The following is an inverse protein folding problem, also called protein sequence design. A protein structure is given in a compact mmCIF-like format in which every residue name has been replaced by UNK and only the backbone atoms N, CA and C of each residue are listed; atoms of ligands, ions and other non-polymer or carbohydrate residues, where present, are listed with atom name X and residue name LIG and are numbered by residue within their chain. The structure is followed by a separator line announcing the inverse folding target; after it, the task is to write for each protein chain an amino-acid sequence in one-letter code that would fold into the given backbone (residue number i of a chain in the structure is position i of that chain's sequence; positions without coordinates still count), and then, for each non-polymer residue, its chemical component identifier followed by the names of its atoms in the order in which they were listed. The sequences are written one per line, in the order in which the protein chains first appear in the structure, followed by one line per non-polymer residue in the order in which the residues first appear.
data_IF_223467798273
#
_entry.id   IF_223467798273
#
_cell.length_a   1.000
_cell.length_b   1.000
_cell.length_c   1.000
_cell.angle_alpha   90.00
_cell.angle_beta   90.00
_cell.angle_gamma   90.00
#
_symmetry.space_group_name_H-M   'P 1'
#
loop_
_entity.id
_entity.type
_entity.pdbx_description
1 polymer ?
#
# COMPACT_ATOMS: atom_id res chain seq x y z
N UNK A 1 7.09 -11.27 1.16
CA UNK A 1 7.82 -10.22 1.45
C UNK A 1 6.96 -8.78 0.62
N UNK A 2 7.14 -7.48 0.90
CA UNK A 2 7.55 -6.79 0.43
C UNK A 2 8.22 -5.90 -0.43
N UNK A 3 7.22 -5.58 -1.71
CA UNK A 3 8.27 -4.97 -2.85
C UNK A 3 7.90 -4.20 -3.78
N UNK A 4 8.98 -2.78 -4.19
CA UNK A 4 7.66 -1.67 -5.07
C UNK A 4 8.81 -2.04 -6.76
N UNK A 5 8.46 -2.56 -7.30
CA UNK A 5 8.88 -3.16 -8.50
C UNK A 5 9.76 -2.71 -9.10
N UNK A 6 9.04 -1.11 -9.51
CA UNK A 6 9.45 -0.13 -10.49
C UNK A 6 9.14 1.10 -9.78
N UNK A 7 9.58 2.46 -10.86
CA UNK A 7 9.80 3.77 -10.16
C UNK A 7 9.76 4.41 -11.69
N UNK A 8 8.89 4.99 -11.79
CA UNK A 8 8.96 6.40 -12.70
C UNK A 8 9.56 7.46 -12.02
N UNK A 9 9.45 7.87 -10.95
CA UNK A 9 10.00 8.88 -10.58
C UNK A 9 10.22 9.21 -8.93
N UNK A 10 10.78 9.42 -8.29
CA UNK A 10 10.39 9.62 -6.72
C UNK A 10 11.27 11.18 -6.57
N UNK A 11 10.43 12.22 -5.83
CA UNK A 11 9.98 13.52 -6.02
C UNK A 11 11.43 13.72 -4.56
N UNK A 12 11.14 12.96 -3.68
CA UNK A 12 12.59 13.36 -2.65
C UNK A 12 13.95 12.13 -2.79
N UNK A 13 14.08 12.14 -3.97
CA UNK A 13 15.35 11.43 -4.54
C UNK A 13 15.38 11.68 -6.01
N UNK A 14 15.69 12.98 -5.77
CA UNK A 14 15.87 14.22 -7.40
C UNK A 14 16.49 13.68 -8.67
N UNK A 15 18.21 13.36 -7.76
CA UNK A 15 19.00 12.98 -8.77
C UNK A 15 19.02 11.31 -9.53
N UNK A 16 18.07 10.75 -9.42
CA UNK A 16 17.24 9.21 -10.25
C UNK A 16 16.76 10.10 -11.57
N UNK A 17 17.21 9.43 -12.61
CA UNK A 17 16.40 9.55 -13.91
C UNK A 17 14.93 9.07 -13.45
N UNK A 18 14.10 10.31 -14.54
CA UNK A 18 12.99 9.29 -14.65
C UNK A 18 13.24 8.51 -16.21
N UNK A 19 12.38 6.95 -15.61
CA UNK A 19 12.16 6.25 -15.83
C UNK A 19 11.09 6.43 -17.38
N UNK A 20 10.62 6.29 -19.09
CA UNK A 20 9.34 6.42 -19.04
C UNK A 20 8.43 4.86 -18.63
N UNK A 21 7.32 5.52 -18.71
CA UNK A 21 6.02 4.98 -18.04
C UNK A 21 6.35 3.40 -18.32
N UNK A 22 6.32 3.40 -19.68
CA UNK A 22 5.76 1.78 -20.55
C UNK A 22 6.89 0.74 -19.96
N UNK A 23 8.70 1.64 -20.26
CA UNK A 23 9.55 1.00 -20.09
C UNK A 23 9.76 0.68 -18.76
N UNK A 24 9.24 1.35 -17.61
CA UNK A 24 9.35 0.96 -15.62
C UNK A 24 8.01 0.04 -16.05
N UNK A 25 6.75 -0.41 -16.87
CA UNK A 25 6.20 -1.16 -17.08
C UNK A 25 6.89 -2.48 -17.46
N UNK A 26 7.08 -2.79 -18.47
CA UNK A 26 7.84 -3.81 -19.39
C UNK A 26 8.70 -4.58 -18.14
N UNK A 27 9.47 -3.52 -17.67
CA UNK A 27 10.67 -4.07 -16.68
C UNK A 27 10.24 -4.96 -15.77
N UNK A 28 9.47 -4.02 -14.52
CA UNK A 28 8.87 -4.58 -13.77
C UNK A 28 7.94 -5.96 -13.68
N UNK A 29 7.26 -6.07 -14.91
CA UNK A 29 6.69 -7.09 -15.01
C UNK A 29 7.43 -8.29 -15.65
N UNK A 30 8.82 -8.02 -16.55
CA UNK A 30 9.15 -9.23 -16.45
C UNK A 30 10.39 -9.89 -15.13
N UNK A 31 10.56 -8.71 -14.87
CA UNK A 31 11.38 -9.19 -13.29
C UNK A 31 10.12 -9.74 -12.25
N UNK A 32 8.92 -9.35 -12.01
CA UNK A 32 7.92 -9.80 -11.27
C UNK A 32 8.11 -11.67 -11.65
N UNK A 33 7.65 -11.65 -13.30
CA UNK A 33 7.16 -12.74 -13.58
C UNK A 33 8.76 -13.84 -13.15
N UNK A 34 10.13 -13.06 -13.26
CA UNK A 34 11.08 -13.91 -12.89
C UNK A 34 11.12 -14.36 -11.46
N UNK A 35 10.49 -13.69 -10.37
CA UNK A 35 10.56 -13.79 -8.86
C UNK A 35 9.17 -14.90 -8.52
N UNK A 36 8.16 -15.14 -9.66
CA UNK A 36 6.66 -15.81 -9.43
C UNK A 36 6.93 -17.05 -9.51
N UNK A 37 8.12 -18.00 -10.17
CA UNK A 37 8.38 -19.58 -9.75
C UNK A 37 9.22 -19.40 -8.24
N UNK A 38 10.27 -18.41 -8.12
CA UNK A 38 10.71 -18.59 -6.66
C UNK A 38 9.95 -18.32 -5.77
N UNK A 39 8.68 -17.31 -5.58
CA UNK A 39 8.27 -17.27 -4.69
C UNK A 39 7.07 -18.55 -4.43
N UNK A 40 6.73 -19.34 -5.71
CA UNK A 40 5.58 -20.68 -5.59
C UNK A 40 6.49 -21.40 -4.68
N UNK A 41 7.94 -21.90 -5.17
CA UNK A 41 8.85 -22.76 -4.41
C UNK A 41 9.20 -22.55 -2.80
N UNK A 42 9.29 -21.22 -2.89
CA UNK A 42 8.92 -20.98 -1.00
C UNK A 42 8.09 -20.55 -0.58
N UNK A 43 7.22 -20.94 -1.10
CA UNK A 43 5.40 -20.56 -0.44
C UNK A 43 5.56 -19.38 0.12
N UNK A 44 5.97 -18.44 -0.81
CA UNK A 44 5.98 -16.90 0.42
C UNK A 44 4.95 -16.02 -0.96
N UNK A 45 4.17 -15.33 -0.49
CA UNK A 45 4.32 -14.32 -0.96
C UNK A 45 4.36 -12.94 -1.11
N UNK A 46 4.59 -12.31 -2.51
CA UNK A 46 5.20 -11.36 -2.33
C UNK A 46 4.02 -10.28 -2.95
N UNK A 47 4.07 -9.00 -2.46
CA UNK A 47 3.37 -7.89 -2.28
C UNK A 47 4.22 -7.16 -2.75
N UNK A 48 2.99 -6.76 -3.88
CA UNK A 48 3.58 -4.76 -4.38
C UNK A 48 2.93 -4.11 -3.78
N UNK A 49 3.59 -2.98 -3.30
CA UNK A 49 3.12 -1.89 -2.61
C UNK A 49 2.67 -1.02 -3.59
N UNK A 50 1.97 -0.43 -3.67
CA UNK A 50 1.01 1.23 -3.82
C UNK A 50 1.97 2.57 -3.22
N UNK A 51 3.11 3.09 -3.64
CA UNK A 51 3.95 4.48 -3.40
C UNK A 51 3.83 5.64 -4.36
N UNK A 52 4.33 6.37 -3.82
CA UNK A 52 4.28 7.54 -4.51
C UNK A 52 5.70 7.86 -5.67
N UNK A 53 5.67 6.83 -6.01
CA UNK A 53 6.52 6.63 -7.15
C UNK A 53 6.35 6.79 -8.62
N UNK A 54 5.08 7.38 -8.74
CA UNK A 54 4.67 8.13 -10.21
C UNK A 54 4.76 6.35 -11.41
N UNK A 55 4.59 5.43 -10.51
CA UNK A 55 4.05 4.38 -11.15
C UNK A 55 2.90 3.15 -10.62
N UNK A 56 2.08 2.74 -11.14
CA UNK A 56 0.46 2.13 -10.74
C UNK A 56 -0.08 3.01 -9.84
N UNK A 57 -0.80 4.02 -10.80
CA UNK A 57 -1.39 4.94 -9.81
C UNK A 57 -2.95 4.91 -9.71
N UNK A 58 -3.49 3.72 -10.10
CA UNK A 58 -4.73 3.46 -10.19
C UNK A 58 -5.13 2.26 -9.87
N UNK A 59 -5.99 1.63 -9.14
CA UNK A 59 -6.86 0.40 -8.72
C UNK A 59 -6.67 -0.66 -9.99
N UNK A 60 -7.30 0.15 -11.00
CA UNK A 60 -7.06 -0.86 -12.50
C UNK A 60 -6.06 -0.69 -13.04
N UNK A 61 -4.72 -0.12 -12.96
CA UNK A 61 -3.17 -0.95 -13.44
C UNK A 61 -2.81 -1.44 -12.40
N UNK A 62 -2.81 -1.37 -11.15
CA UNK A 62 -2.30 -2.11 -10.06
C UNK A 62 -2.74 -3.77 -10.29
N UNK A 63 -4.22 -3.94 -10.61
CA UNK A 63 -5.21 -4.83 -11.08
C UNK A 63 -4.29 -5.53 -12.33
N UNK A 64 -4.34 -5.24 -13.58
CA UNK A 64 -3.87 -5.32 -14.44
C UNK A 64 -2.64 -5.49 -14.32
N UNK A 65 -1.54 -4.98 -13.68
CA UNK A 65 -0.25 -5.58 -13.54
C UNK A 65 0.05 -6.84 -13.18
N UNK A 66 -1.04 -6.72 -11.65
CA UNK A 66 -0.66 -7.93 -10.97
C UNK A 66 -1.29 -10.00 -11.71
N UNK A 67 -2.59 -9.01 -12.40
CA UNK A 67 -2.88 -10.35 -13.59
C UNK A 67 -2.18 -10.38 -14.96
N UNK A 68 -1.19 -9.65 -15.21
CA UNK A 68 -0.06 -9.84 -16.40
C UNK A 68 0.54 -10.91 -15.82
N UNK A 69 1.16 -10.97 -14.99
CA UNK A 69 2.44 -11.44 -13.85
C UNK A 69 1.63 -12.75 -13.69
N UNK A 70 0.09 -13.32 -13.87
CA UNK A 70 -0.24 -14.39 -14.10
C UNK A 70 0.05 -15.67 -12.49
N UNK A 71 0.04 -15.18 -11.68
CA UNK A 71 0.75 -15.74 -10.26
C UNK A 71 -0.04 -15.42 -9.15
N UNK A 72 -0.30 -16.96 -8.37
CA UNK A 72 -1.56 -16.41 -7.33
C UNK A 72 -0.15 -16.52 -6.29
N UNK A 73 0.91 -16.48 -6.16
CA UNK A 73 2.14 -15.64 -5.18
C UNK A 73 2.35 -14.38 -5.13
N UNK A 74 1.88 -13.68 -6.37
CA UNK A 74 2.21 -12.42 -6.19
C UNK A 74 0.95 -12.01 -6.31
N UNK A 75 0.99 -10.68 -5.50
CA UNK A 75 -0.41 -9.46 -5.21
C UNK A 75 -0.31 -8.48 -4.80
N UNK A 76 -1.00 -7.72 -4.11
CA UNK A 76 -0.85 -6.10 -3.53
C UNK A 76 -0.84 -6.69 -1.88
N UNK A 77 0.45 -5.46 -1.66
CA UNK A 77 0.63 -5.12 -0.54
C UNK A 77 -0.14 -3.50 -0.13
N UNK A 78 -1.25 -3.79 -0.01
CA UNK A 78 -1.92 -2.51 -0.49
C UNK A 78 -1.77 -1.32 0.85
N UNK A 79 -0.91 -0.11 0.87
CA UNK A 79 -1.15 0.21 1.43
C UNK A 79 -2.75 1.60 1.25
N UNK A 80 -3.15 1.91 2.53
CA UNK A 80 -4.05 2.65 2.74
C UNK A 80 -4.11 4.31 2.84
N UNK A 81 -3.29 4.74 3.41
CA UNK A 81 -2.64 5.65 3.44
C UNK A 81 -2.29 6.42 2.38
N UNK A 82 -1.34 5.71 1.48
CA UNK A 82 -1.10 6.05 0.10
C UNK A 82 -1.71 6.26 -0.80
N UNK A 83 -2.82 6.19 -0.97
CA UNK A 83 -3.61 6.62 -1.86
C UNK A 83 -4.76 7.46 -1.73
N UNK A 84 -4.77 7.92 -0.32
CA UNK A 84 -5.97 9.21 0.05
C UNK A 84 -5.74 10.37 -0.29
N UNK A 85 -4.64 10.88 -1.35
CA UNK A 85 -4.28 11.80 -1.81
C UNK A 85 -4.90 11.81 -3.19
N UNK A 86 -4.74 10.76 -3.68
CA UNK A 86 -5.56 10.75 -5.25
C UNK A 86 -6.52 10.10 -5.73
N UNK A 87 -7.06 9.70 -4.49
CA UNK A 87 -8.19 8.34 -4.32
C UNK A 87 -8.86 8.39 -3.18
N UNK A 88 -9.81 6.87 -2.98
CA UNK A 88 -10.47 6.56 -2.34
C UNK A 88 -9.99 4.98 -1.85
N UNK A 89 -9.53 4.79 -0.12
CA UNK A 89 -8.78 3.20 -0.57
C UNK A 89 -9.86 1.85 -0.32
N UNK A 90 -11.32 2.56 -0.06
CA UNK A 90 -12.21 1.50 0.25
C UNK A 90 -13.01 1.25 -1.56
N UNK A 91 -12.34 2.24 -2.48
CA UNK A 91 -12.65 1.58 -3.90
C UNK A 91 -11.20 0.74 -4.61
N UNK A 92 -10.12 1.32 -4.09
CA UNK A 92 -9.30 0.21 -4.03
C UNK A 92 -8.70 -1.17 -3.75
N UNK A 93 -9.26 -1.52 -2.62
CA UNK A 93 -9.97 -2.74 -2.10
C UNK A 93 -11.07 -3.59 -2.85
N UNK A 94 -12.36 -3.02 -3.02
CA UNK A 94 -13.16 -3.82 -3.96
C UNK A 94 -12.79 -4.08 -5.17
N UNK A 95 -11.70 -3.50 -5.29
CA UNK A 95 -11.48 -3.52 -7.21
C UNK A 95 -9.83 -4.59 -6.95
N UNK A 96 -9.08 -4.72 -6.37
CA UNK A 96 -8.10 -5.37 -6.25
C UNK A 96 -8.62 -6.68 -5.54
N UNK A 97 -9.44 -6.73 -4.41
CA UNK A 97 -10.29 -7.76 -4.16
C UNK A 97 -9.08 -9.19 -3.43
N UNK A 98 -9.06 -10.17 -3.95
CA UNK A 98 -8.34 -11.36 -3.43
C UNK A 98 -7.11 -10.86 -3.75
N UNK A 99 -6.52 -10.21 -4.47
CA UNK A 99 -5.06 -10.24 -4.52
C UNK A 99 -4.71 -9.10 -3.69
N UNK A 100 -5.25 -8.10 -2.43
CA UNK A 100 -4.33 -8.39 -1.74
C UNK A 100 -4.05 -9.20 -0.86
N UNK A 101 -2.99 -9.46 -0.24
CA UNK A 101 -2.05 -10.27 0.14
C UNK A 101 -1.86 -9.74 1.54
N UNK A 102 -1.68 -8.70 1.67
CA UNK A 102 -1.09 -7.82 3.11
C UNK A 102 -1.65 -6.31 3.10
N UNK A 103 -2.08 -5.78 4.07
CA UNK A 103 -2.34 -4.34 4.30
C UNK A 103 -1.10 -3.78 5.08
N UNK A 104 -0.65 -2.15 4.70
CA UNK A 104 -0.53 -1.48 5.49
C UNK A 104 -1.73 -0.39 5.88
N UNK A 105 -1.99 0.06 7.28
CA UNK A 105 -2.73 0.88 8.12
C UNK A 105 -1.69 2.09 8.07
N UNK A 106 -2.22 2.66 7.30
CA UNK A 106 -1.38 4.55 7.55
C UNK A 106 -2.60 5.48 6.91
N UNK A 107 -2.20 6.76 8.15
CA UNK A 107 -3.30 7.27 7.54
C UNK A 107 -2.55 8.94 6.97
N UNK A 108 -3.61 10.12 6.59
CA UNK A 108 -2.67 10.89 5.39
C UNK A 108 -4.04 11.94 5.95
N UNK A 109 -3.47 13.53 5.87
CA UNK A 109 -4.14 14.64 5.01
C UNK A 109 -4.22 14.81 3.89
N UNK A 110 -5.35 15.26 3.63
CA UNK A 110 -5.53 15.75 2.03
C UNK A 110 -5.06 17.50 2.15
N UNK A 111 -5.27 17.95 3.15
CA UNK A 111 -4.97 19.48 2.95
C UNK A 111 -3.56 19.40 4.43
N UNK A 112 -2.59 20.03 3.93
CA UNK A 112 -1.94 20.98 3.15
C UNK A 112 -1.83 19.41 2.23
N UNK A 113 -1.87 18.38 2.50
CA UNK A 113 -0.91 17.42 1.22
C UNK A 113 0.40 17.35 1.32
N UNK A 114 0.81 16.95 0.26
CA UNK A 114 2.64 16.23 0.29
C UNK A 114 3.24 15.37 1.46
N UNK A 115 4.14 15.03 1.52
CA UNK A 115 4.94 13.99 2.39
C UNK A 115 4.75 14.50 3.91
N UNK A 116 4.65 15.53 3.90
CA UNK A 116 4.17 16.31 5.28
C UNK A 116 2.87 15.99 6.28
N UNK A 117 2.05 15.42 5.30
CA UNK A 117 0.63 15.44 6.06
C UNK A 117 0.01 13.53 6.10
N UNK A 118 1.32 12.87 6.09
CA UNK A 118 1.50 11.48 6.70
C UNK A 118 1.28 12.07 8.18
N UNK A 119 0.22 11.35 8.97
CA UNK A 119 -0.31 11.44 10.24
C UNK A 119 -0.24 10.20 10.97
N UNK A 120 -0.18 10.49 12.52
CA UNK A 120 -0.90 9.27 13.50
C UNK A 120 -2.18 8.56 13.11
N UNK A 121 -2.33 7.46 12.86
CA UNK A 121 -3.69 6.61 12.47
C UNK A 121 -4.74 7.06 13.38
N UNK A 122 -5.81 7.42 12.90
CA UNK A 122 -6.81 7.91 13.14
C UNK A 122 -6.39 9.48 13.51
N UNK A 123 -5.45 10.43 12.44
CA UNK A 123 -5.72 11.53 12.72
C UNK A 123 -5.56 12.51 11.34
N UNK A 124 -5.90 11.34 10.26
CA UNK A 124 -6.21 11.53 8.99
C UNK A 124 -7.23 11.79 8.74
N UNK A 125 -7.42 11.77 7.22
CA UNK A 125 -8.83 11.81 6.12
C UNK A 125 -9.10 10.16 5.95
N UNK A 126 -8.60 9.09 6.51
CA UNK A 126 -9.14 8.06 6.07
C UNK A 126 -10.95 7.79 6.93
N UNK A 127 -11.70 7.51 5.81
CA UNK A 127 -12.79 6.83 6.47
C UNK A 127 -12.34 5.27 7.13
N UNK A 128 -12.18 5.35 7.98
CA UNK A 128 -11.88 4.05 8.27
C UNK A 128 -13.04 2.94 8.64
N UNK A 129 -14.60 3.68 8.48
CA UNK A 129 -15.52 2.90 8.80
C UNK A 129 -16.07 2.47 7.33
N UNK A 130 -15.49 3.41 6.00
CA UNK A 130 -15.81 2.60 5.05
C UNK A 130 -14.36 1.93 4.66
N UNK A 131 -13.40 2.07 4.73
CA UNK A 131 -12.25 0.54 4.69
C UNK A 131 -12.28 -0.24 5.02
N UNK A 132 -12.79 -0.35 6.66
CA UNK A 132 -12.90 -1.78 7.25
C UNK A 132 -14.48 -2.34 6.34
N UNK A 133 -15.33 -2.22 5.78
CA UNK A 133 -16.45 -2.59 5.86
C UNK A 133 -16.18 -3.20 3.85
N UNK A 134 -15.28 -1.92 3.18
CA UNK A 134 -14.59 -2.75 2.09
C UNK A 134 -13.84 -4.09 2.08
N UNK A 135 -12.64 -4.19 2.78
CA UNK A 135 -12.34 -5.23 3.33
C UNK A 135 -12.96 -6.40 4.03
N UNK A 136 -14.07 -6.10 4.93
CA UNK A 136 -15.06 -7.02 4.77
C UNK A 136 -16.22 -7.51 3.69
N UNK A 137 -16.60 -6.77 2.48
CA UNK A 137 -17.11 -7.25 1.17
C UNK A 137 -15.92 -8.06 0.35
N UNK A 138 -15.08 -8.01 0.69
CA UNK A 138 -13.63 -8.79 -0.14
C UNK A 138 -12.94 -10.13 0.48
N UNK A 139 -13.87 -10.62 1.76
CA UNK A 139 -13.30 -11.05 2.86
C UNK A 139 -12.14 -11.34 3.11
N UNK A 140 -11.57 -10.01 3.32
CA UNK A 140 -10.30 -9.96 3.52
C UNK A 140 -10.01 -10.52 5.12
N UNK A 141 -9.05 -11.74 5.33
CA UNK A 141 -8.98 -12.61 6.65
C UNK A 141 -7.35 -11.85 6.65
N UNK A 142 -6.45 -11.64 6.14
CA UNK A 142 -4.89 -11.11 6.40
C UNK A 142 -4.72 -10.12 7.46
N UNK A 143 -3.66 -10.11 7.10
CA UNK A 143 -3.21 -8.97 8.49
C UNK A 143 -2.69 -8.21 8.00
N UNK A 144 -2.72 -7.26 8.70
CA UNK A 144 -2.34 -5.40 9.06
C UNK A 144 -1.27 -4.49 9.63
N UNK A 145 -0.54 -4.20 9.38
CA UNK A 145 0.77 -3.61 9.81
C UNK A 145 0.22 -1.96 9.96
N UNK A 146 0.83 -1.31 10.58
CA UNK A 146 0.71 -0.17 11.15
C UNK A 146 2.19 0.18 10.53
N UNK A 147 2.05 1.39 9.78
CA UNK A 147 3.31 2.29 9.07
C UNK A 147 3.07 3.71 9.77
N UNK A 148 4.59 3.73 9.81
CA UNK A 148 4.30 5.12 11.03
C UNK A 148 5.09 5.64 10.40
N UNK A 149 5.02 6.76 9.87
CA UNK A 149 5.59 7.87 9.48
C UNK A 149 4.33 9.56 10.09
N UNK A 150 4.57 9.95 11.21
CA UNK A 150 6.10 10.64 11.21
C UNK A 150 7.07 9.83 12.69
N UNK A 151 8.13 10.08 12.66
CA UNK A 151 8.66 9.87 13.77
C UNK A 151 8.55 11.00 15.30
N UNK A 152 8.57 10.84 16.39
CA UNK A 152 8.53 11.98 17.70
C UNK A 152 10.04 12.35 17.87
N UNK A 153 9.85 13.39 17.82
CA UNK A 153 11.22 14.10 18.06
C UNK A 153 11.66 13.52 19.37
N UNK A 154 11.27 13.25 20.51
CA UNK A 154 11.45 13.05 21.45
C UNK A 154 10.44 11.69 22.23
N UNK A 155 10.90 10.71 23.02
CA UNK A 155 9.98 9.96 23.32
C UNK A 155 9.58 8.98 22.15
N UNK A 156 10.31 8.39 21.39
CA UNK A 156 10.32 7.98 19.81
C UNK A 156 9.68 6.29 19.71
N UNK A 157 9.59 5.77 21.10
CA UNK A 157 8.56 4.31 21.09
C UNK A 157 6.92 5.43 21.52
N UNK A 158 6.61 6.12 21.48
CA UNK A 158 5.14 6.20 22.34
C UNK A 158 4.52 5.90 20.68
N UNK A 159 5.03 6.24 19.68
CA UNK A 159 4.69 5.94 18.36
C UNK A 159 3.72 4.85 18.00
N UNK A 160 4.67 3.63 18.97
CA UNK A 160 4.53 2.24 18.72
C UNK A 160 3.15 2.14 19.47
N UNK A 161 3.05 2.68 20.59
CA UNK A 161 1.91 2.32 21.40
C UNK A 161 0.63 3.15 20.65
N UNK A 162 0.61 4.39 20.26
CA UNK A 162 -0.58 5.28 19.80
C UNK A 162 -0.94 4.44 18.61
N UNK A 163 -0.03 3.71 17.68
CA UNK A 163 -0.27 3.37 16.83
C UNK A 163 -0.51 1.98 16.78
N UNK A 164 -0.85 1.10 18.17
CA UNK A 164 -1.11 -0.07 18.68
C UNK A 164 -2.75 0.27 19.15
N UNK A 165 -2.67 1.29 20.17
CA UNK A 165 -3.68 1.70 20.51
C UNK A 165 -5.19 2.18 19.34
N UNK A 166 -4.28 2.63 18.26
CA UNK A 166 -5.80 3.20 17.07
C UNK A 166 -5.94 2.08 16.08
N UNK A 167 -4.99 0.98 15.88
CA UNK A 167 -5.20 -0.23 15.02
C UNK A 167 -6.37 -1.15 16.12
N UNK A 168 -5.94 -1.24 17.08
CA UNK A 168 -6.91 -2.05 18.10
C UNK A 168 -8.39 -1.32 18.35
N UNK A 169 -8.58 0.18 18.17
CA UNK A 169 -9.97 0.59 17.98
C UNK A 169 -10.76 0.31 16.28
N UNK A 170 -9.53 0.45 15.27
CA UNK A 170 -10.28 -0.01 14.10
C UNK A 170 -10.44 -0.90 13.83
N UNK A 171 -9.75 -1.99 14.33
CA UNK A 171 -10.01 -3.71 14.27
C UNK A 171 -11.32 -3.88 15.32
N UNK A 172 -11.35 -3.91 16.39
CA UNK A 172 -12.57 -3.73 17.28
C UNK A 172 -13.69 -2.66 16.76
N UNK A 173 -13.83 -1.75 15.61
CA UNK A 173 -14.70 -1.29 15.06
C UNK A 173 -15.19 -0.25 15.98
N UNK A 174 -14.44 0.39 16.58
CA UNK A 174 -14.75 1.53 18.01
C UNK A 174 -14.20 2.98 17.29
N UNK A 175 -15.00 2.95 16.28
CA UNK A 175 -15.06 4.68 15.72
C UNK A 175 -15.88 5.62 16.76
#
# INVERSE_FOLDING_TARGET
VLIVPGSVSVEFVPERPVVAYDVCWQRAVAEMKRLAPVAAEHQIHIGVENVWNKFLLSPLEMRAFIDEIGSEWIGSYFDVGNVVYAGYPEQWIRILGKRIKKVHFKDFRRNPGGLNSFVDILAGDVDWPAVMQAFEDIGYDGWATGEMIPAYGHASDQIIYNTAASMGRILKKKF
#
